data_IF_845434204738
#
_entry.id   IF_845434204738
#
_cell.length_a   1.000
_cell.length_b   1.000
_cell.length_c   1.000
_cell.angle_alpha   90.00
_cell.angle_beta   90.00
_cell.angle_gamma   90.00
#
_symmetry.space_group_name_H-M   'P 1'
#
loop_
_entity.id
_entity.type
_entity.pdbx_description
1 polymer ?
#
# COMPACT_ATOMS: atom_id res chain seq x y z
N UNK A 1 6.02 4.50 8.77
CA UNK A 1 6.81 4.52 7.80
C UNK A 1 6.91 4.79 6.64
N UNK A 2 7.88 6.07 6.01
CA UNK A 2 7.88 7.19 4.86
C UNK A 2 8.53 6.16 3.10
N UNK A 3 7.68 6.01 2.36
CA UNK A 3 8.20 5.51 1.21
C UNK A 3 8.34 7.05 0.44
N UNK A 4 9.42 7.11 -0.48
CA UNK A 4 9.74 8.05 -1.87
C UNK A 4 9.83 7.70 -2.88
N UNK A 5 8.28 7.83 -4.13
CA UNK A 5 8.49 7.37 -5.13
C UNK A 5 8.16 8.18 -6.55
N UNK A 6 8.94 8.13 -7.63
CA UNK A 6 7.75 8.59 -8.55
C UNK A 6 6.37 7.97 -8.73
N UNK A 7 5.71 8.56 -7.78
CA UNK A 7 4.21 7.64 -7.83
C UNK A 7 3.28 8.43 -9.34
N UNK A 8 2.99 7.97 -10.15
CA UNK A 8 2.01 8.11 -11.65
C UNK A 8 0.91 7.09 -11.16
N UNK A 9 0.78 6.19 -10.45
CA UNK A 9 -0.88 5.36 -10.03
C UNK A 9 -1.51 6.57 -8.76
N UNK A 10 -2.46 6.33 -9.13
CA UNK A 10 -3.97 7.12 -8.61
C UNK A 10 -4.46 6.27 -7.69
N UNK A 11 -4.07 4.71 -7.50
CA UNK A 11 -4.80 4.30 -6.16
C UNK A 11 -3.79 3.42 -5.54
N UNK A 12 -3.95 3.48 -3.96
CA UNK A 12 -2.47 2.89 -3.13
C UNK A 12 -3.67 1.81 -2.43
N UNK A 13 -2.66 0.67 -2.30
CA UNK A 13 -4.28 -0.18 -1.46
C UNK A 13 -3.13 -0.65 -0.46
N UNK A 14 -3.51 -0.39 0.90
CA UNK A 14 -3.45 -0.76 2.19
C UNK A 14 -3.36 -2.46 2.64
N UNK A 15 -2.72 -3.08 2.72
CA UNK A 15 -2.86 -4.42 3.61
C UNK A 15 -2.27 -4.69 4.84
N UNK A 16 -3.14 -5.35 6.34
CA UNK A 16 -2.32 -5.65 7.39
C UNK A 16 -2.11 -7.31 7.40
N UNK A 17 -1.31 -8.13 7.61
CA UNK A 17 -1.02 -9.39 8.11
C UNK A 17 -0.53 -9.52 9.43
N UNK A 18 -1.63 -10.44 10.29
CA UNK A 18 -1.28 -10.82 11.67
C UNK A 18 0.14 -11.97 11.55
N UNK A 19 0.44 -12.51 12.43
CA UNK A 19 1.33 -13.35 12.31
C UNK A 19 0.37 -14.47 12.02
N UNK A 20 0.95 -15.35 11.18
CA UNK A 20 0.40 -16.74 10.98
C UNK A 20 -1.00 -16.72 9.91
N UNK A 21 -1.12 -15.58 9.48
CA UNK A 21 -2.38 -15.32 8.94
C UNK A 21 -1.93 -14.57 7.03
N UNK A 22 -2.73 -14.42 6.45
CA UNK A 22 -2.60 -13.76 4.70
C UNK A 22 -3.09 -12.62 4.71
N UNK A 23 -2.00 -11.64 4.13
CA UNK A 23 -2.38 -10.37 4.09
C UNK A 23 -4.35 -9.51 3.89
N UNK A 24 -4.62 -9.54 4.56
CA UNK A 24 -6.11 -8.77 4.51
C UNK A 24 -5.97 -7.35 3.93
N UNK A 25 -7.32 -7.13 3.00
CA UNK A 25 -7.16 -5.76 2.56
C UNK A 25 -7.85 -4.71 3.78
N UNK A 26 -6.95 -3.79 3.77
CA UNK A 26 -7.56 -2.63 4.55
C UNK A 26 -8.27 -1.68 4.14
N UNK A 27 -8.08 -0.41 3.27
CA UNK A 27 -8.52 0.36 2.82
C UNK A 27 -7.48 0.60 1.36
N UNK A 28 -8.19 1.74 0.92
CA UNK A 28 -7.93 2.54 -0.85
C UNK A 28 -7.30 3.75 -0.73
N UNK A 29 -6.50 4.56 -0.57
CA UNK A 29 -6.11 5.81 -0.79
C UNK A 29 -6.34 6.03 -2.55
N UNK A 30 -7.28 6.90 -3.05
CA UNK A 30 -7.66 7.26 -4.12
C UNK A 30 -6.55 9.04 -4.38
N UNK A 31 -6.12 9.08 -5.24
CA UNK A 31 -4.93 10.42 -5.17
C UNK A 31 -6.37 11.39 -5.79
N UNK A 32 -6.37 12.80 -4.84
CA UNK A 32 -6.85 13.58 -5.04
C UNK A 32 -8.88 13.56 -4.93
N UNK A 33 -8.83 12.25 -4.41
CA UNK A 33 -10.40 11.85 -3.44
C UNK A 33 -10.59 11.72 -2.48
N UNK A 34 -9.23 10.75 -1.64
CA UNK A 34 -9.16 10.61 -0.51
C UNK A 34 -9.48 8.54 0.19
N UNK A 35 -9.52 8.60 0.48
CA UNK A 35 -9.15 7.29 1.50
C UNK A 35 -10.22 6.61 1.48
N UNK A 36 -10.80 5.12 1.92
CA UNK A 36 -12.21 4.38 2.18
C UNK A 36 -11.78 3.04 2.29
N UNK A 37 -11.92 2.24 2.84
CA UNK A 37 -11.97 0.96 4.10
C UNK A 37 -12.67 -0.09 3.77
N UNK A 38 -12.26 -0.91 3.85
CA UNK A 38 -12.73 -1.99 4.01
C UNK A 38 -13.35 -2.14 5.30
N UNK A 39 -15.49 -3.03 5.16
CA UNK A 39 -16.00 -2.82 5.97
C UNK A 39 -15.30 -4.01 7.46
N UNK A 40 -14.03 -3.98 7.42
CA UNK A 40 -13.54 -5.11 8.66
C UNK A 40 -12.53 -4.11 9.15
N UNK A 41 -12.42 -2.92 8.98
CA UNK A 41 -10.93 -1.72 9.84
C UNK A 41 -11.86 -0.87 9.91
N UNK A 42 -11.52 -0.28 11.01
CA UNK A 42 -12.00 0.97 11.27
C UNK A 42 -11.68 2.20 11.05
N UNK A 43 -12.11 2.92 10.46
CA UNK A 43 -11.94 3.94 9.59
C UNK A 43 -11.55 5.30 10.82
N UNK A 44 -11.62 5.69 11.74
CA UNK A 44 -11.63 6.05 12.97
C UNK A 44 -10.25 6.27 13.07
N UNK A 45 -9.92 4.94 13.32
CA UNK A 45 -8.57 4.35 13.63
C UNK A 45 -7.14 4.63 12.46
N UNK A 46 -7.30 3.49 11.73
CA UNK A 46 -6.81 3.44 10.50
C UNK A 46 -6.66 4.79 9.29
N UNK A 47 -5.74 5.57 8.95
CA UNK A 47 -5.67 5.80 7.78
C UNK A 47 -5.11 6.18 6.74
N UNK A 48 -4.72 6.75 5.64
CA UNK A 48 -3.63 6.86 4.46
C UNK A 48 -3.76 8.08 4.13
N UNK A 49 -2.58 8.89 3.73
CA UNK A 49 -2.44 10.31 3.34
C UNK A 49 -0.89 10.24 1.94
N UNK A 50 -1.44 10.99 0.97
CA UNK A 50 -0.31 11.10 0.42
C UNK A 50 0.22 12.62 0.31
N UNK A 51 1.09 12.64 1.00
CA UNK A 51 2.60 14.21 1.49
C UNK A 51 3.56 13.77 0.08
N UNK A 52 3.07 14.76 -0.79
CA UNK A 52 3.81 15.04 -2.53
C UNK A 52 3.89 13.31 -2.94
N UNK A 53 4.97 12.99 -3.05
CA UNK A 53 5.04 11.40 -3.47
C UNK A 53 5.69 10.39 -2.24
N UNK A 54 5.55 10.52 -1.36
CA UNK A 54 5.57 9.45 -0.06
C UNK A 54 4.11 9.26 0.31
N UNK A 55 3.19 8.10 0.49
CA UNK A 55 2.34 7.34 1.43
C UNK A 55 2.63 7.14 2.38
N UNK A 56 2.19 7.88 3.34
CA UNK A 56 1.97 7.48 4.25
C UNK A 56 0.72 6.51 5.13
N UNK A 57 1.01 5.59 6.24
CA UNK A 57 0.08 5.04 6.94
C UNK A 57 -0.08 5.74 8.19
N UNK A 58 -1.62 6.45 8.61
CA UNK A 58 -1.72 7.09 10.16
C UNK A 58 -2.27 5.96 11.03
N UNK A 59 -2.18 6.21 11.80
CA UNK A 59 -2.68 5.09 13.02
C UNK A 59 -2.89 5.68 14.00
N UNK A 60 -4.58 5.59 14.77
CA UNK A 60 -4.66 6.67 16.19
C UNK A 60 -4.93 5.78 16.99
N UNK A 61 -4.93 5.77 18.39
CA UNK A 61 -4.80 5.03 19.64
C UNK A 61 -3.97 3.39 19.41
N UNK A 62 -2.92 3.63 19.01
CA UNK A 62 -2.32 1.96 18.47
C UNK A 62 -2.08 1.65 20.21
N UNK A 63 -2.74 0.21 19.80
CA UNK A 63 -2.22 -0.89 20.80
C UNK A 63 -1.26 -1.96 20.39
N UNK A 64 -0.76 -3.17 21.61
CA UNK A 64 -0.12 -4.23 21.33
C UNK A 64 -0.69 -4.89 20.12
N UNK A 65 -2.07 -5.09 20.28
CA UNK A 65 -3.16 -5.61 19.32
C UNK A 65 -2.88 -5.68 17.70
N UNK A 66 -2.55 -4.31 17.79
CA UNK A 66 -2.44 -3.54 16.41
C UNK A 66 -1.02 -4.06 15.42
N UNK A 67 0.21 -4.78 16.45
CA UNK A 67 1.24 -5.45 15.70
C UNK A 67 1.03 -6.35 14.66
N UNK A 68 1.38 -5.71 13.90
CA UNK A 68 0.84 -6.89 12.28
C UNK A 68 2.43 -6.33 11.51
N UNK A 69 2.47 -6.98 10.28
CA UNK A 69 3.09 -6.03 9.22
C UNK A 69 1.98 -5.49 8.40
N UNK A 70 2.22 -4.46 7.75
CA UNK A 70 1.66 -3.76 7.18
C UNK A 70 2.21 -3.35 5.23
N UNK A 71 1.50 -3.60 4.64
CA UNK A 71 1.52 -3.82 2.94
C UNK A 71 1.12 -2.81 2.33
N UNK A 72 1.91 -1.96 1.48
CA UNK A 72 1.45 -1.52 0.30
C UNK A 72 1.57 -1.65 -0.65
N UNK A 73 0.32 -1.56 -1.65
CA UNK A 73 0.79 -1.53 -3.05
C UNK A 73 -0.08 -0.45 -4.44
N UNK A 74 0.80 -0.55 -4.83
CA UNK A 74 0.13 0.57 -5.95
C UNK A 74 -0.50 -0.14 -7.36
N UNK A 75 -1.62 0.40 -8.38
CA UNK A 75 -1.87 -0.14 -9.29
C UNK A 75 -0.52 0.47 -10.01
N UNK A 76 -0.17 -0.39 -10.71
CA UNK A 76 0.57 -0.15 -12.20
C UNK A 76 -0.21 0.75 -13.58
N UNK A 77 0.12 1.47 -13.24
CA UNK A 77 -0.54 2.75 -14.79
C UNK A 77 -0.13 1.89 -16.16
N UNK A 78 -0.01 0.93 -16.36
CA UNK A 78 0.22 0.62 -17.69
C UNK A 78 0.11 2.01 -18.99
N UNK A 79 0.88 2.57 -18.62
CA UNK A 79 1.19 3.95 -19.89
C UNK A 79 1.95 3.39 -21.06
N UNK A 80 1.13 2.63 -22.07
CA UNK A 80 2.24 1.74 -23.13
C UNK A 80 3.14 2.98 -23.69
N UNK A 81 4.60 2.57 -23.03
CA UNK A 81 5.84 2.62 -24.22
C UNK A 81 6.52 1.98 -24.38
N UNK A 82 6.54 0.91 -25.43
CA UNK A 82 6.81 -0.26 -25.43
C UNK A 82 8.47 -0.60 -25.91
N UNK A 83 9.35 0.40 -25.49
CA UNK A 83 10.14 0.30 -26.21
C UNK A 83 11.16 0.67 -24.72
N UNK A 84 11.06 0.63 -23.10
CA UNK A 84 11.49 0.79 -21.86
C UNK A 84 10.79 -0.88 -21.02
N UNK A 85 10.79 -1.59 -20.95
CA UNK A 85 11.09 -2.45 -20.18
C UNK A 85 11.46 -2.23 -19.51
N UNK A 86 11.15 -1.65 -17.92
CA UNK A 86 11.36 -1.14 -17.11
C UNK A 86 11.19 -2.48 -15.95
N UNK A 87 12.13 -3.60 -16.30
CA UNK A 87 11.61 -4.41 -15.50
C UNK A 87 11.26 -4.69 -13.90
N UNK A 88 10.08 -3.98 -13.32
CA UNK A 88 9.78 -4.34 -11.88
C UNK A 88 8.36 -4.90 -12.25
N UNK A 89 8.88 -6.37 -13.04
CA UNK A 89 7.52 -7.17 -12.91
C UNK A 89 7.96 -8.08 -11.51
N UNK A 90 7.60 -7.77 -10.78
CA UNK A 90 7.12 -8.97 -9.66
C UNK A 90 6.41 -9.52 -10.30
N UNK A 91 6.62 -10.35 -10.90
CA UNK A 91 5.56 -11.98 -11.07
C UNK A 91 6.40 -13.01 -11.31
N UNK A 92 7.34 -13.85 -10.29
CA UNK A 92 6.96 -15.50 -10.63
C UNK A 92 6.38 -15.60 -8.82
N UNK A 93 5.34 -16.69 -8.69
CA UNK A 93 6.07 -17.57 -7.75
C UNK A 93 5.55 -17.55 -6.25
N UNK A 94 4.48 -17.50 -5.40
CA UNK A 94 3.95 -17.46 -4.16
C UNK A 94 4.67 -16.42 -2.79
N UNK A 95 6.29 -16.07 -2.95
CA UNK A 95 6.63 -15.10 -1.85
C UNK A 95 6.98 -13.85 -2.83
N UNK A 96 6.90 -12.73 -2.60
CA UNK A 96 7.52 -11.59 -3.16
C UNK A 96 7.83 -10.69 -1.72
N UNK A 97 8.76 -11.00 -1.13
CA UNK A 97 9.68 -10.15 0.02
C UNK A 97 10.68 -9.15 -0.74
N UNK A 98 10.47 -7.86 -0.48
CA UNK A 98 11.34 -6.56 -0.36
C UNK A 98 11.79 -6.10 -2.16
N UNK A 99 11.73 -5.10 -2.10
CA UNK A 99 12.66 -4.42 -2.74
C UNK A 99 12.95 -3.23 -2.74
N UNK A 100 14.01 -3.11 -1.61
CA UNK A 100 15.13 -1.90 -1.18
C UNK A 100 15.80 -1.53 -2.16
N UNK A 101 16.65 -0.29 -2.23
CA UNK A 101 17.70 0.18 -2.27
C UNK A 101 17.11 1.79 -2.01
#
# INVERSE_FOLDING_TARGET
MRTRTSISSNYFFWYRQKDGDSPKYMMVLIRGVGSFHSTKFDESKFGAELVGNSLSLKMEAVDVTDSAVYYCALRPTLTGNTNTLNKNLCSKDNTIVQCLH
#
